data_IF_927317361308
#
_entry.id   IF_927317361308
#
_cell.length_a   1.000
_cell.length_b   1.000
_cell.length_c   1.000
_cell.angle_alpha   90.00
_cell.angle_beta   90.00
_cell.angle_gamma   90.00
#
_symmetry.space_group_name_H-M   'P 1'
#
loop_
_entity.id
_entity.type
_entity.pdbx_description
1 polymer ?
#
# COMPACT_ATOMS: atom_id res chain seq x y z
N UNK A 1 36.02 45.59 -13.58
CA UNK A 1 35.27 45.17 -12.90
C UNK A 1 34.20 44.25 -12.79
N UNK A 2 33.80 44.08 -14.08
CA UNK A 2 32.92 43.48 -14.58
C UNK A 2 33.01 41.79 -14.60
N UNK A 3 34.03 41.57 -14.56
CA UNK A 3 34.60 40.63 -14.99
C UNK A 3 35.21 39.78 -13.58
N UNK A 4 35.23 40.17 -12.52
CA UNK A 4 35.32 39.88 -11.49
C UNK A 4 34.41 39.97 -10.39
N UNK A 5 33.03 40.49 -10.89
CA UNK A 5 31.57 40.68 -10.38
C UNK A 5 31.23 39.01 -10.67
N UNK A 6 31.60 38.61 -11.86
CA UNK A 6 30.86 37.81 -12.48
C UNK A 6 32.04 36.30 -12.20
N UNK A 7 32.88 36.25 -11.68
CA UNK A 7 33.75 35.17 -11.04
C UNK A 7 32.90 35.39 -9.98
N UNK A 8 32.85 36.28 -9.03
CA UNK A 8 31.90 36.28 -8.07
C UNK A 8 30.96 35.17 -7.58
N UNK A 9 30.23 35.47 -9.09
CA UNK A 9 28.61 35.39 -9.50
C UNK A 9 28.80 33.83 -9.07
N UNK A 10 29.46 33.21 -10.12
CA UNK A 10 30.18 31.83 -10.68
C UNK A 10 29.98 31.05 -9.08
N UNK A 11 31.16 31.62 -8.72
CA UNK A 11 31.77 31.32 -7.02
C UNK A 11 30.33 30.85 -6.05
N UNK A 12 29.91 31.89 -5.94
CA UNK A 12 28.72 31.89 -4.70
C UNK A 12 27.71 30.77 -5.38
N UNK A 13 27.10 30.78 -6.47
CA UNK A 13 26.71 29.30 -7.20
C UNK A 13 26.84 28.29 -7.07
N UNK A 14 28.45 28.21 -7.24
CA UNK A 14 29.20 26.75 -7.12
C UNK A 14 28.88 26.24 -4.94
N UNK A 15 29.05 27.41 -4.79
CA UNK A 15 28.84 26.97 -2.89
C UNK A 15 27.70 26.58 -2.48
N UNK A 16 26.19 26.91 -2.83
CA UNK A 16 25.26 26.57 -3.11
C UNK A 16 25.07 25.17 -3.56
N UNK A 17 25.30 24.31 -4.59
CA UNK A 17 25.70 23.28 -5.14
C UNK A 17 25.93 22.34 -4.35
N UNK A 18 27.12 22.29 -3.62
CA UNK A 18 27.76 21.95 -3.04
C UNK A 18 27.29 21.37 -1.50
N UNK A 19 26.58 22.51 -0.91
CA UNK A 19 26.11 22.34 0.22
C UNK A 19 24.88 21.43 -0.07
N UNK A 20 24.10 22.37 -0.76
CA UNK A 20 23.16 21.29 -1.16
C UNK A 20 23.10 19.65 -1.23
N UNK A 21 24.21 19.25 -2.15
CA UNK A 21 24.65 17.67 -2.30
C UNK A 21 25.00 17.31 -0.76
N UNK A 22 25.34 17.73 -0.27
CA UNK A 22 26.06 17.35 1.41
C UNK A 22 24.76 16.97 2.34
N UNK A 23 23.66 17.83 2.28
CA UNK A 23 22.80 17.70 3.21
C UNK A 23 22.10 16.69 2.96
N UNK A 24 21.72 15.79 1.20
CA UNK A 24 21.32 15.34 0.63
C UNK A 24 21.75 13.91 0.60
N UNK A 25 23.29 13.54 0.65
CA UNK A 25 23.58 12.56 0.90
C UNK A 25 23.55 12.10 2.00
N UNK A 26 23.64 13.46 3.63
CA UNK A 26 24.00 13.00 4.56
C UNK A 26 22.34 12.41 5.04
N UNK A 27 21.46 13.32 4.52
CA UNK A 27 20.25 12.68 4.70
C UNK A 27 19.98 11.16 4.40
N UNK A 28 19.97 10.96 3.18
CA UNK A 28 20.22 9.60 2.46
C UNK A 28 20.18 8.27 3.41
N UNK A 29 22.15 8.71 3.82
CA UNK A 29 22.68 7.77 4.58
C UNK A 29 21.86 7.80 6.28
N UNK A 30 21.14 8.42 6.51
CA UNK A 30 20.80 8.34 7.90
C UNK A 30 19.32 7.74 7.81
N UNK A 31 18.60 8.05 6.30
CA UNK A 31 17.80 7.05 6.55
C UNK A 31 17.56 5.15 6.08
N UNK A 32 18.80 5.31 5.51
CA UNK A 32 19.69 3.92 4.97
C UNK A 32 19.81 3.29 6.39
N UNK A 33 20.51 3.77 7.38
CA UNK A 33 20.99 2.99 8.72
C UNK A 33 19.99 3.05 9.60
N UNK A 34 19.08 3.84 9.61
CA UNK A 34 17.65 3.72 10.32
C UNK A 34 16.76 2.30 9.87
N UNK A 35 17.01 2.32 8.42
CA UNK A 35 16.42 1.27 7.92
C UNK A 35 16.97 -0.28 7.97
N UNK A 36 18.11 -0.11 8.28
CA UNK A 36 19.17 -1.39 8.53
C UNK A 36 18.58 -1.73 10.30
N UNK A 37 18.65 -0.71 10.74
CA UNK A 37 17.94 -0.70 12.29
C UNK A 37 16.85 -1.36 12.32
N UNK A 38 15.91 -0.63 11.94
CA UNK A 38 14.40 -1.59 11.49
C UNK A 38 14.45 -3.00 11.17
N UNK A 39 15.14 -3.42 10.17
CA UNK A 39 15.38 -4.79 9.16
C UNK A 39 15.61 -5.21 10.21
N UNK A 40 17.14 -5.16 11.14
CA UNK A 40 17.33 -5.95 11.99
C UNK A 40 16.70 -6.22 13.68
N UNK A 41 15.71 -5.95 13.57
CA UNK A 41 14.91 -5.92 14.64
C UNK A 41 13.76 -6.85 14.18
N UNK A 42 13.72 -6.96 12.72
CA UNK A 42 12.19 -7.28 11.68
C UNK A 42 11.10 -6.51 11.40
N UNK A 43 11.29 -5.42 12.28
CA UNK A 43 10.45 -4.20 11.83
C UNK A 43 10.27 -3.95 10.74
N UNK A 44 9.78 -5.10 9.87
CA UNK A 44 10.15 -4.88 8.49
C UNK A 44 8.83 -3.73 7.14
N UNK A 45 7.82 -3.49 8.19
CA UNK A 45 7.08 -2.65 7.53
C UNK A 45 7.46 -1.05 7.71
N UNK A 46 8.19 -0.84 8.91
CA UNK A 46 9.24 0.39 8.73
C UNK A 46 10.26 0.33 8.12
N UNK A 47 11.16 -0.56 7.92
CA UNK A 47 12.20 -0.54 7.44
C UNK A 47 11.70 -0.65 5.59
N UNK A 48 10.97 -1.02 5.03
CA UNK A 48 10.52 -0.67 3.39
C UNK A 48 10.53 1.00 3.29
N UNK A 49 9.47 1.56 3.83
CA UNK A 49 9.26 2.65 4.03
C UNK A 49 10.56 3.51 4.31
N UNK A 50 11.80 3.54 4.83
CA UNK A 50 13.04 4.57 4.99
C UNK A 50 13.97 4.15 4.09
N UNK A 51 14.02 2.61 3.76
CA UNK A 51 14.53 2.27 2.63
C UNK A 51 13.83 2.85 0.98
N UNK A 52 12.73 2.83 1.20
CA UNK A 52 12.16 3.48 0.23
C UNK A 52 12.28 5.14 -0.29
N UNK A 53 11.94 6.07 0.73
CA UNK A 53 12.69 7.29 0.84
C UNK A 53 14.05 7.24 0.99
N UNK A 54 15.27 6.54 1.77
CA UNK A 54 16.70 6.26 0.87
C UNK A 54 16.52 6.17 -0.57
N UNK A 55 16.37 5.13 -1.64
CA UNK A 55 16.49 5.01 -2.52
C UNK A 55 15.33 6.02 -3.35
N UNK A 56 14.96 7.33 -3.42
CA UNK A 56 14.39 7.85 -3.59
C UNK A 56 15.63 9.29 -3.77
N UNK A 57 15.93 9.39 -2.90
CA UNK A 57 16.96 10.89 -2.76
C UNK A 57 18.24 11.12 -3.62
N UNK A 58 18.89 9.85 -3.62
CA UNK A 58 19.60 10.15 -4.82
C UNK A 58 19.68 8.34 -5.35
N UNK A 59 19.02 8.64 -6.33
CA UNK A 59 18.66 7.21 -6.95
C UNK A 59 20.14 6.36 -7.57
N UNK A 60 20.70 7.40 -8.37
CA UNK A 60 21.61 6.65 -8.89
C UNK A 60 23.22 5.91 -8.00
N UNK A 61 23.17 6.63 -6.43
CA UNK A 61 24.39 6.12 -6.09
C UNK A 61 24.23 4.89 -5.42
N UNK A 62 25.61 4.19 -4.79
CA UNK A 62 25.22 3.28 -4.13
C UNK A 62 23.95 2.71 -3.19
N UNK A 63 23.64 3.99 -2.46
CA UNK A 63 22.88 3.61 -1.76
C UNK A 63 21.60 3.52 -1.92
N UNK A 64 21.60 4.40 -2.62
CA UNK A 64 20.42 4.51 -3.63
C UNK A 64 19.67 2.98 -4.36
N UNK A 65 20.20 2.10 -4.68
CA UNK A 65 20.89 1.22 -5.80
C UNK A 65 19.94 -0.14 -4.84
N UNK A 66 20.76 -0.13 -3.40
CA UNK A 66 20.85 -0.94 -2.59
C UNK A 66 19.46 -0.70 -1.79
N UNK A 67 18.77 0.46 -1.79
CA UNK A 67 18.03 0.41 -0.93
C UNK A 67 16.85 -0.05 -2.10
N UNK A 68 16.83 0.44 -3.34
CA UNK A 68 16.07 0.12 -4.02
C UNK A 68 15.64 -1.71 -3.90
N UNK A 69 16.84 -2.49 -3.95
CA UNK A 69 16.74 -3.95 -4.21
C UNK A 69 15.94 -4.59 -2.89
N UNK A 70 16.76 -3.57 -1.68
CA UNK A 70 16.20 -4.21 -0.17
C UNK A 70 14.40 -3.62 -0.02
N UNK A 71 13.96 -2.61 -0.39
CA UNK A 71 12.63 -2.76 -0.91
C UNK A 71 12.53 -3.79 -1.63
N UNK A 72 12.39 -3.99 -2.62
CA UNK A 72 11.95 -5.12 -3.69
C UNK A 72 11.73 -6.58 -2.97
N UNK A 73 12.83 -6.60 -1.87
CA UNK A 73 12.88 -7.90 -1.46
C UNK A 73 11.97 -7.73 -0.29
N UNK A 74 11.58 -6.64 0.43
CA UNK A 74 10.70 -6.51 1.38
C UNK A 74 9.29 -6.19 0.93
N UNK A 75 9.10 -6.27 0.03
CA UNK A 75 7.73 -6.43 -0.84
C UNK A 75 7.26 -7.59 -0.64
N UNK A 76 8.23 -8.59 -0.91
CA UNK A 76 7.69 -10.14 -1.44
C UNK A 76 7.76 -10.38 0.31
N UNK A 77 8.24 -10.55 1.35
CA UNK A 77 7.75 -10.83 2.55
C UNK A 77 6.40 -10.19 2.97
N UNK A 78 6.49 -9.02 2.99
CA UNK A 78 5.43 -8.25 3.52
C UNK A 78 4.02 -9.12 2.82
N UNK A 79 4.30 -9.05 1.61
CA UNK A 79 3.04 -9.22 0.80
C UNK A 79 2.64 -11.24 1.28
N UNK A 80 3.93 -12.12 1.67
CA UNK A 80 3.29 -13.42 2.06
C UNK A 80 2.52 -13.01 3.48
N UNK A 81 3.29 -12.59 4.45
CA UNK A 81 2.37 -11.93 5.46
C UNK A 81 1.13 -11.24 5.46
N UNK A 82 1.03 -10.94 4.71
CA UNK A 82 -0.33 -9.27 4.35
C UNK A 82 -1.32 -10.92 3.68
N UNK A 83 -0.88 -11.77 2.67
CA UNK A 83 -1.87 -12.81 2.05
C UNK A 83 -2.15 -13.75 2.98
N UNK A 84 -1.16 -14.23 4.08
CA UNK A 84 -1.15 -15.43 5.05
C UNK A 84 -2.32 -14.85 6.05
N UNK A 85 -2.50 -13.79 6.05
CA UNK A 85 -3.52 -12.59 7.25
C UNK A 85 -4.96 -12.88 6.56
N UNK A 86 -4.70 -12.84 4.86
CA UNK A 86 -5.91 -12.40 3.85
C UNK A 86 -6.75 -13.81 3.64
N UNK A 87 -5.72 -14.91 3.58
CA UNK A 87 -6.90 -16.12 3.88
C UNK A 87 -7.90 -16.36 4.25
N UNK A 88 -8.89 -16.86 3.40
CA UNK A 88 -10.26 -17.18 4.29
C UNK A 88 -11.05 -16.70 3.55
N UNK A 89 -12.64 -16.62 4.57
CA UNK A 89 -13.68 -15.78 4.17
C UNK A 89 -13.97 -14.55 4.73
N UNK A 90 -14.06 -13.60 4.12
CA UNK A 90 -14.66 -12.04 4.82
C UNK A 90 -15.81 -12.22 4.45
N UNK A 91 -16.87 -11.46 5.39
CA UNK A 91 -18.24 -10.68 5.26
C UNK A 91 -17.93 -9.05 5.44
N UNK A 92 -18.21 -8.91 4.16
CA UNK A 92 -18.79 -7.15 4.10
C UNK A 92 -19.95 -6.92 5.62
N UNK A 93 -18.95 -6.26 5.94
CA UNK A 93 -20.28 -5.22 7.43
C UNK A 93 -20.34 -3.84 7.25
N UNK A 94 -19.75 -3.15 5.93
CA UNK A 94 -19.93 -1.71 5.50
C UNK A 94 -19.20 -1.23 4.70
N UNK A 95 -19.30 0.14 4.85
CA UNK A 95 -18.23 1.18 4.27
C UNK A 95 -18.01 2.20 5.99
N UNK A 96 -18.50 1.73 6.91
CA UNK A 96 -17.56 2.32 8.18
C UNK A 96 -17.06 0.65 9.32
N UNK A 97 -16.27 1.15 10.34
CA UNK A 97 -15.78 -0.02 10.96
C UNK A 97 -16.70 -0.74 11.81
N UNK A 98 -16.50 -2.03 12.23
CA UNK A 98 -17.65 -2.68 12.91
C UNK A 98 -18.41 -2.44 13.93
N UNK A 99 -17.28 -1.86 14.96
CA UNK A 99 -17.79 -1.02 16.26
C UNK A 99 -18.20 0.33 16.29
N UNK A 100 -18.07 1.10 14.90
CA UNK A 100 -18.75 2.38 14.86
C UNK A 100 -20.19 2.39 14.84
N UNK A 101 -20.83 0.90 14.13
CA UNK A 101 -22.26 1.04 13.79
C UNK A 101 -22.85 0.00 14.40
N UNK A 102 -24.39 -0.24 14.56
CA UNK A 102 -25.51 -0.89 14.78
C UNK A 102 -25.04 -2.24 13.45
N UNK A 103 -24.80 -3.04 13.57
CA UNK A 103 -24.98 -4.25 12.24
C UNK A 103 -26.44 -4.62 12.57
N UNK A 104 -27.21 -4.45 13.64
CA UNK A 104 -28.42 -5.07 13.55
C UNK A 104 -29.31 -4.15 12.61
N UNK A 105 -29.00 -2.42 12.64
CA UNK A 105 -29.62 -1.81 11.64
C UNK A 105 -29.24 -1.50 10.40
N UNK A 106 -27.59 -1.82 9.75
CA UNK A 106 -26.87 -2.03 8.90
C UNK A 106 -27.67 -3.14 7.74
N UNK A 107 -28.15 -4.10 8.80
CA UNK A 107 -28.30 -5.71 8.21
C UNK A 107 -29.47 -5.89 8.14
N UNK A 108 -30.90 -4.73 8.50
CA UNK A 108 -32.40 -4.78 8.86
C UNK A 108 -32.39 -4.42 7.00
N UNK A 109 -33.84 -5.72 6.38
CA UNK A 109 -34.37 -5.98 5.43
C UNK A 109 -32.87 -6.02 4.34
N UNK A 110 -31.78 -6.80 4.48
CA UNK A 110 -30.76 -7.34 3.59
C UNK A 110 -31.43 -8.97 3.58
N UNK A 111 -31.64 -9.53 2.68
CA UNK A 111 -31.99 -10.60 2.11
C UNK A 111 -30.81 -11.61 2.56
N UNK A 112 -29.71 -11.27 1.76
CA UNK A 112 -27.89 -11.69 1.55
C UNK A 112 -27.40 -10.63 2.01
N UNK A 113 -26.20 -11.93 2.55
CA UNK A 113 -24.88 -11.63 3.07
C UNK A 113 -24.05 -11.61 2.05
N UNK A 114 -22.56 -10.18 1.74
CA UNK A 114 -21.95 -10.34 1.11
C UNK A 114 -20.62 -10.80 1.59
N UNK A 115 -19.90 -11.84 0.73
CA UNK A 115 -18.54 -12.58 1.11
C UNK A 115 -17.99 -12.70 0.46
N UNK A 116 -16.61 -12.51 0.61
CA UNK A 116 -15.54 -12.42 -0.26
C UNK A 116 -14.17 -13.45 0.49
N UNK A 117 -14.04 -14.69 -0.41
CA UNK A 117 -13.11 -16.02 -0.01
C UNK A 117 -11.86 -14.99 -1.07
N UNK A 118 -10.46 -15.07 0.10
CA UNK A 118 -9.49 -14.74 -0.58
C UNK A 118 -8.81 -15.82 -0.88
N UNK A 119 -7.93 -16.78 -1.49
CA UNK A 119 -7.35 -17.26 -1.91
C UNK A 119 -5.58 -16.77 -2.02
N UNK A 120 -4.72 -18.37 -2.27
CA UNK A 120 -3.55 -17.54 -2.93
C UNK A 120 -2.74 -16.35 -4.04
N UNK A 121 -4.31 -17.12 -5.15
CA UNK A 121 -4.13 -16.78 -6.57
C UNK A 121 -5.11 -15.83 -6.94
N UNK A 122 -6.35 -16.07 -5.95
CA UNK A 122 -7.32 -15.46 -6.18
C UNK A 122 -8.74 -14.81 -4.98
N UNK A 123 -9.38 -14.28 -5.86
CA UNK A 123 -10.64 -13.18 -5.33
C UNK A 123 -11.66 -13.56 -5.41
N UNK A 124 -12.74 -14.72 -4.36
CA UNK A 124 -13.62 -15.15 -5.05
C UNK A 124 -14.92 -14.33 -4.62
N UNK A 125 -15.97 -13.57 -5.07
CA UNK A 125 -17.02 -12.86 -4.24
C UNK A 125 -18.44 -13.69 -3.95
N UNK A 126 -18.87 -13.81 -3.79
CA UNK A 126 -19.91 -14.59 -3.02
C UNK A 126 -21.67 -14.08 -1.93
N UNK A 127 -22.68 -14.33 -2.95
CA UNK A 127 -23.31 -13.85 -2.49
C UNK A 127 -24.71 -15.09 -1.83
N UNK A 128 -24.33 -14.66 -0.27
CA UNK A 128 -25.14 -15.57 0.75
C UNK A 128 -26.66 -15.42 1.26
N UNK A 129 -27.68 -15.92 0.72
CA UNK A 129 -28.78 -16.24 1.26
C UNK A 129 -28.93 -16.34 2.65
N UNK A 130 -29.68 -15.53 3.64
CA UNK A 130 -29.92 -15.83 4.74
C UNK A 130 -31.09 -16.30 5.32
N UNK A 131 -31.44 -16.52 4.31
CA UNK A 131 -32.75 -18.06 5.00
C UNK A 131 -32.53 -19.22 3.98
N UNK A 132 -31.81 -19.74 2.94
CA UNK A 132 -31.92 -20.71 2.70
C UNK A 132 -30.32 -21.29 2.59
N UNK A 133 -29.56 -20.39 3.28
CA UNK A 133 -28.03 -20.28 3.42
C UNK A 133 -27.38 -20.68 1.98
N UNK A 134 -27.63 -20.95 0.83
CA UNK A 134 -27.58 -20.77 -0.13
C UNK A 134 -26.27 -19.59 -0.78
N UNK A 135 -25.12 -20.72 -1.30
CA UNK A 135 -24.01 -19.85 -1.39
C UNK A 135 -23.86 -19.66 -2.79
N UNK A 136 -24.29 -18.39 -3.80
CA UNK A 136 -24.11 -18.41 -4.79
C UNK A 136 -22.90 -17.41 -5.30
N UNK A 137 -21.68 -18.03 -6.16
CA UNK A 137 -20.32 -16.97 -6.72
C UNK A 137 -20.95 -15.88 -7.58
N UNK A 138 -20.00 -14.86 -7.34
CA UNK A 138 -20.85 -14.15 -8.55
C UNK A 138 -19.86 -13.51 -9.55
N UNK A 139 -18.42 -13.01 -8.78
CA UNK A 139 -17.13 -12.65 -9.49
C UNK A 139 -16.20 -13.76 -8.78
N UNK A 140 -15.41 -13.68 -9.78
CA UNK A 140 -13.81 -14.43 -9.41
C UNK A 140 -13.29 -13.25 -10.27
N UNK A 141 -11.96 -13.08 -9.20
CA UNK A 141 -10.47 -12.05 -9.50
C UNK A 141 -9.42 -12.59 -9.51
N UNK A 142 -8.23 -11.99 -9.84
CA UNK A 142 -7.47 -12.75 -9.94
C UNK A 142 -6.44 -11.68 -9.16
N UNK A 143 -5.62 -12.45 -7.87
CA UNK A 143 -5.06 -11.64 -7.35
C UNK A 143 -3.39 -11.02 -7.25
N UNK A 144 -3.72 -9.68 -7.88
CA UNK A 144 -2.43 -8.62 -8.77
C UNK A 144 -2.22 -7.74 -7.88
N UNK A 145 -1.35 -7.60 -7.29
CA UNK A 145 -0.34 -6.54 -6.43
C UNK A 145 -0.18 -5.55 -7.29
N UNK A 146 -0.52 -4.40 -6.82
CA UNK A 146 -0.06 -2.86 -7.44
C UNK A 146 1.10 -2.44 -7.17
N UNK A 147 2.19 -2.31 -7.91
CA UNK A 147 3.41 -1.81 -7.58
C UNK A 147 3.81 -0.14 -7.62
N UNK A 148 2.45 0.44 -8.33
CA UNK A 148 3.02 2.07 -8.42
C UNK A 148 3.69 2.13 -10.17
N UNK A 149 3.04 3.08 -10.79
CA UNK A 149 3.61 3.58 -11.89
C UNK A 149 4.64 5.16 -11.41
N UNK A 150 4.22 5.09 -9.77
CA UNK A 150 4.33 6.65 -9.14
C UNK A 150 3.97 6.71 -8.30
N UNK A 151 4.04 5.63 -7.27
CA UNK A 151 3.47 5.54 -5.91
C UNK A 151 4.56 6.51 -5.02
N UNK A 152 3.69 7.36 -4.18
CA UNK A 152 4.30 7.87 -3.04
C UNK A 152 5.30 7.26 -2.08
N UNK A 153 4.81 5.98 -2.33
CA UNK A 153 4.93 4.91 -0.92
C UNK A 153 5.68 3.76 -0.87
N UNK A 154 5.63 3.00 -0.03
CA UNK A 154 6.89 1.54 -0.63
C UNK A 154 5.77 0.57 -0.90
N UNK A 155 4.58 0.86 -1.17
CA UNK A 155 3.51 0.17 -0.49
C UNK A 155 3.38 -1.68 -1.20
N UNK A 156 3.09 -2.10 -0.63
CA UNK A 156 3.25 -3.63 -1.07
C UNK A 156 1.50 -4.35 -0.51
N UNK A 157 0.67 -3.97 0.10
CA UNK A 157 -0.83 -3.61 0.21
C UNK A 157 -1.66 -3.45 -1.05
N UNK A 158 -1.13 -2.81 -1.92
CA UNK A 158 -2.01 -2.56 -2.97
C UNK A 158 -2.45 -3.86 -3.65
N UNK A 159 -4.00 -3.72 -4.35
CA UNK A 159 -4.19 -4.64 -5.10
C UNK A 159 -4.96 -4.39 -6.24
N UNK A 160 -4.77 -4.43 -7.28
CA UNK A 160 -5.65 -4.00 -8.57
C UNK A 160 -6.46 -5.24 -9.18
N UNK A 161 -7.84 -4.87 -9.38
CA UNK A 161 -8.86 -5.76 -9.88
C UNK A 161 -8.99 -5.15 -11.37
N UNK A 162 -9.82 -6.20 -12.16
CA UNK A 162 -9.60 -6.65 -13.51
C UNK A 162 -10.39 -4.79 -14.19
N UNK A 163 -11.57 -4.52 -13.10
CA UNK A 163 -12.30 -3.26 -14.14
C UNK A 163 -11.05 -2.44 -13.82
N UNK A 164 -9.93 -1.70 -13.05
CA UNK A 164 -8.70 -0.92 -13.44
C UNK A 164 -8.68 -0.46 -11.65
N UNK A 165 -9.93 -0.86 -10.93
CA UNK A 165 -9.78 -0.30 -9.54
C UNK A 165 -8.22 -0.25 -8.47
N UNK A 166 -7.72 0.05 -7.92
CA UNK A 166 -6.30 -0.15 -7.20
C UNK A 166 -7.09 0.34 -5.66
N UNK A 167 -7.11 -0.84 -4.97
CA UNK A 167 -7.50 -0.81 -3.79
C UNK A 167 -6.26 -1.14 -2.44
N UNK A 168 -6.23 -0.13 -1.43
CA UNK A 168 -4.91 -0.15 -0.31
C UNK A 168 -5.82 -1.52 0.36
N UNK A 169 -5.29 -2.16 0.83
CA UNK A 169 -5.35 -3.26 1.97
C UNK A 169 -4.78 -3.38 3.40
N UNK A 170 -5.75 -3.15 4.38
CA UNK A 170 -5.39 -3.41 5.88
C UNK A 170 -5.61 -4.01 6.26
N UNK A 171 -4.78 -5.31 7.38
CA UNK A 171 -5.54 -6.58 8.47
C UNK A 171 -4.91 -6.07 9.59
N UNK A 172 -5.59 -6.08 10.21
CA UNK A 172 -5.82 -5.86 11.51
C UNK A 172 -4.64 -6.85 12.58
N UNK A 173 -3.81 -6.92 13.67
CA UNK A 173 -3.01 -7.92 14.37
C UNK A 173 -3.57 -8.98 14.43
N UNK A 174 -5.34 -9.28 15.19
CA UNK A 174 -5.20 -9.97 15.31
C UNK A 174 -6.65 -11.03 13.96
N UNK A 175 -5.74 -10.45 12.59
CA UNK A 175 -6.82 -10.90 11.96
C UNK A 175 -7.74 -11.24 11.47
N UNK A 176 -8.88 -10.84 12.03
CA UNK A 176 -10.07 -10.83 12.02
C UNK A 176 -11.34 -9.55 11.68
N UNK A 177 -9.98 -8.41 11.12
CA UNK A 177 -10.44 -7.32 10.27
C UNK A 177 -9.99 -6.68 9.10
N UNK A 178 -10.72 -6.59 8.32
CA UNK A 178 -10.04 -6.15 6.74
C UNK A 178 -10.33 -4.91 6.63
N UNK A 179 -9.59 -4.00 6.71
CA UNK A 179 -10.42 -2.37 5.77
C UNK A 179 -9.74 -1.99 4.18
N UNK A 180 -10.67 -2.21 3.78
CA UNK A 180 -9.95 -2.01 1.94
C UNK A 180 -10.19 -0.22 1.21
N UNK A 181 -9.65 0.26 1.16
CA UNK A 181 -9.51 1.85 0.62
C UNK A 181 -9.68 1.76 -1.13
N UNK A 182 -10.27 2.11 -1.62
CA UNK A 182 -10.10 2.49 -2.98
C UNK A 182 -9.43 3.62 -3.25
N UNK A 183 -8.17 3.98 -3.62
CA UNK A 183 -7.12 4.50 -3.70
C UNK A 183 -6.42 5.22 -5.20
N UNK A 184 -7.37 4.77 -6.11
CA UNK A 184 -6.67 4.91 -7.83
C UNK A 184 -7.50 4.26 -8.53
N UNK A 185 -7.87 4.49 -9.79
CA UNK A 185 -7.90 3.87 -11.16
C UNK A 185 -7.20 4.07 -11.93
N UNK A 186 -6.82 2.77 -12.94
CA UNK A 186 -6.12 2.76 -14.05
C UNK A 186 -7.04 2.67 -15.44
N UNK A 187 -6.65 3.19 -15.97
CA UNK A 187 -7.43 3.04 -17.07
C UNK A 187 -6.59 3.30 -18.52
N UNK A 188 -6.43 3.97 -19.85
CA UNK A 188 -5.87 3.40 -21.13
C UNK A 188 -4.70 4.74 -20.88
N UNK A 189 -5.44 5.99 -20.62
CA UNK A 189 -5.03 7.19 -19.93
C UNK A 189 -3.50 6.98 -19.06
N UNK A 190 -3.85 6.66 -18.07
CA UNK A 190 -3.09 6.01 -16.70
C UNK A 190 -3.68 5.62 -15.59
N UNK A 191 -2.87 5.75 -14.67
CA UNK A 191 -3.38 6.03 -13.41
C UNK A 191 -4.05 7.11 -13.06
N UNK A 192 -5.49 7.10 -12.39
CA UNK A 192 -5.71 8.54 -11.58
C UNK A 192 -6.02 8.09 -10.04
N UNK A 193 -4.92 8.44 -9.53
CA UNK A 193 -5.10 8.59 -8.08
C UNK A 193 -6.41 9.60 -7.30
N UNK A 194 -7.23 8.95 -6.09
CA UNK A 194 -8.57 9.49 -5.54
C UNK A 194 -7.65 10.36 -4.30
N UNK A 195 -7.70 11.43 -4.04
CA UNK A 195 -6.97 11.93 -3.05
C UNK A 195 -8.07 12.49 -1.81
N UNK A 196 -9.30 12.34 -2.35
CA UNK A 196 -10.43 12.63 -0.99
C UNK A 196 -11.58 11.64 -1.62
N UNK A 197 -12.54 11.39 -0.90
CA UNK A 197 -13.42 10.82 -0.58
C UNK A 197 -13.69 9.38 -1.04
N UNK A 198 -12.67 8.67 -0.76
CA UNK A 198 -12.10 7.51 -0.75
C UNK A 198 -13.26 6.66 -0.60
N UNK A 199 -13.96 5.54 -1.45
CA UNK A 199 -14.37 4.47 -1.07
C UNK A 199 -13.86 3.62 -0.54
N UNK A 200 -14.40 3.46 0.75
CA UNK A 200 -14.23 2.26 1.79
C UNK A 200 -15.25 1.55 2.19
N UNK A 201 -14.27 -0.04 2.67
CA UNK A 201 -14.97 -1.15 2.83
C UNK A 201 -14.20 -2.19 4.14
N UNK A 202 -15.01 -2.39 4.98
CA UNK A 202 -14.85 -3.42 5.87
C UNK A 202 -15.44 -4.47 5.96
N UNK A 203 -14.39 -5.14 6.46
CA UNK A 203 -14.85 -7.06 6.27
C UNK A 203 -14.21 -7.41 8.22
N UNK A 204 -15.18 -8.45 7.97
CA UNK A 204 -14.99 -9.11 9.33
C UNK A 204 -14.83 -10.93 8.75
N UNK A 205 -13.63 -11.44 9.37
CA UNK A 205 -13.48 -13.16 9.58
C UNK A 205 -14.02 -13.94 9.55
N UNK A 206 -15.24 -14.33 8.75
CA UNK A 206 -15.88 -15.70 9.17
C UNK A 206 -15.01 -16.93 9.31
N UNK A 207 -15.29 -17.59 10.55
CA UNK A 207 -14.94 -18.93 10.85
C UNK A 207 -16.14 -19.82 10.54
N UNK A 208 -15.32 -20.73 9.21
CA UNK A 208 -15.93 -21.84 9.19
C UNK A 208 -16.25 -23.00 9.95
#
# INVERSE_FOLDING_TARGET
>A
MKNLYFFIVILLLNIQVFAQNNSKVTFQKNRYELAVSYFKKADFSKAIDLYYIAARVIPENEIGIASLKKVDSLRVILRERLLDKALGTWKKVGDKPGWAVDQASINAGKTSDKLVEINKTQILYFEKNKKTQEKKLIKTEDLVYYNGENSEDASFSNVILSDGNVWHCSINDSSDEMHVIKIAKKDENGTEEIKSDNEERFYIKVEE
#
